data_IF_298495108346
#
_entry.id   IF_298495108346
#
_cell.length_a   1.000
_cell.length_b   1.000
_cell.length_c   1.000
_cell.angle_alpha   90.00
_cell.angle_beta   90.00
_cell.angle_gamma   90.00
#
_symmetry.space_group_name_H-M   'P 1'
#
loop_
_entity.id
_entity.type
_entity.pdbx_description
1 polymer ?
#
# COMPACT_ATOMS: atom_id res chain seq x y z
N UNK A 1 -7.12 -8.63 26.17
CA UNK A 1 -6.93 -8.42 25.35
C UNK A 1 -5.92 -7.79 24.84
N UNK A 2 -6.07 -8.57 23.32
CA UNK A 2 -4.71 -7.78 22.49
C UNK A 2 -5.15 -6.28 21.69
N UNK A 3 -4.90 -5.35 22.52
CA UNK A 3 -4.95 -3.98 21.81
C UNK A 3 -4.91 -3.63 20.72
N UNK A 4 -6.21 -3.32 19.58
CA UNK A 4 -6.87 -3.76 18.85
C UNK A 4 -5.36 -2.56 17.61
N UNK A 5 -5.12 -2.71 16.67
CA UNK A 5 -4.13 -1.61 16.30
C UNK A 5 -5.46 -0.73 15.33
N UNK A 6 -4.93 0.63 15.80
CA UNK A 6 -5.32 1.70 14.67
C UNK A 6 -5.86 1.27 13.55
N UNK A 7 -6.63 1.82 12.62
CA UNK A 7 -6.41 1.85 10.95
C UNK A 7 -6.08 2.38 10.31
N UNK A 8 -5.38 3.33 10.76
CA UNK A 8 -3.98 4.20 10.18
C UNK A 8 -2.41 3.29 10.64
N UNK A 9 -2.43 2.85 11.79
CA UNK A 9 -1.57 1.98 11.95
C UNK A 9 -1.65 0.42 11.02
N UNK A 10 -2.46 -0.48 11.07
CA UNK A 10 -2.47 -1.03 9.85
C UNK A 10 -2.44 -1.04 8.71
N UNK A 11 -2.76 -0.27 8.46
CA UNK A 11 -2.96 0.81 6.80
C UNK A 11 -1.04 1.05 6.21
N UNK A 12 -0.90 1.49 7.14
CA UNK A 12 0.92 1.64 7.13
C UNK A 12 1.25 0.67 6.88
N UNK A 13 1.60 -0.13 8.01
CA UNK A 13 1.87 -1.81 8.32
C UNK A 13 1.69 -2.88 6.63
N UNK A 14 0.69 -2.60 6.22
CA UNK A 14 0.87 -3.21 5.31
C UNK A 14 1.64 -2.33 3.67
N UNK A 15 1.38 -1.18 3.67
CA UNK A 15 2.06 -0.87 2.62
C UNK A 15 3.89 -0.85 2.99
N UNK A 16 4.20 -0.54 4.10
CA UNK A 16 5.39 -0.14 4.63
C UNK A 16 6.33 -1.53 4.81
N UNK A 17 5.69 -2.73 4.95
CA UNK A 17 6.12 -3.81 5.29
C UNK A 17 6.65 -4.31 3.71
N UNK A 18 7.92 -4.64 3.79
CA UNK A 18 8.39 -5.78 2.24
C UNK A 18 8.10 -6.68 2.34
N UNK A 19 7.18 -7.10 1.28
CA UNK A 19 6.73 -8.62 0.92
C UNK A 19 7.74 -9.51 0.98
N UNK A 20 7.50 -10.82 1.63
CA UNK A 20 8.32 -11.72 1.91
C UNK A 20 9.35 -11.55 3.05
N UNK A 21 9.52 -10.36 3.77
CA UNK A 21 10.18 -9.91 4.80
C UNK A 21 9.85 -10.83 6.47
N UNK A 22 8.14 -11.40 6.40
CA UNK A 22 7.90 -11.69 7.56
C UNK A 22 7.93 -13.23 7.67
N UNK A 23 8.67 -13.74 8.13
CA UNK A 23 8.39 -15.23 8.58
C UNK A 23 7.63 -16.16 8.29
N UNK A 24 6.53 -15.44 9.76
CA UNK A 24 5.09 -16.30 9.69
C UNK A 24 4.31 -15.78 8.78
N UNK A 25 4.21 -14.99 7.38
CA UNK A 25 3.22 -13.98 7.02
C UNK A 25 3.89 -13.85 5.76
N UNK A 26 4.48 -14.85 4.93
CA UNK A 26 4.95 -14.41 4.10
C UNK A 26 5.10 -13.48 2.88
N UNK A 27 3.59 -13.81 2.81
CA UNK A 27 2.92 -12.87 1.95
C UNK A 27 1.81 -11.11 2.05
N UNK A 28 2.29 -11.21 3.49
CA UNK A 28 1.89 -9.98 4.20
C UNK A 28 2.73 -8.91 3.96
N UNK A 29 2.36 -7.71 3.07
CA UNK A 29 3.42 -6.40 2.83
C UNK A 29 3.39 -5.86 1.45
N UNK A 30 3.76 -5.47 0.79
CA UNK A 30 3.65 -4.18 -0.30
C UNK A 30 5.12 -4.73 -1.50
N UNK A 31 4.94 -4.56 -2.71
CA UNK A 31 6.03 -4.84 -3.61
C UNK A 31 6.76 -3.50 -3.98
N UNK A 32 6.16 -2.30 -3.18
CA UNK A 32 6.87 -0.92 -3.29
C UNK A 32 8.09 -0.78 -3.39
N UNK A 33 8.92 -1.16 -2.38
CA UNK A 33 10.57 -1.68 -1.97
C UNK A 33 10.73 -2.12 -3.67
N UNK A 34 10.41 -2.98 -4.67
CA UNK A 34 10.95 -2.62 -5.78
C UNK A 34 10.95 -1.74 -6.80
N UNK A 35 10.53 -0.46 -6.46
CA UNK A 35 10.03 0.64 -7.21
C UNK A 35 11.05 1.37 -7.12
N UNK A 36 12.12 1.31 -5.70
CA UNK A 36 13.07 2.16 -5.68
C UNK A 36 14.33 2.03 -6.62
N UNK A 37 15.19 3.61 -6.95
CA UNK A 37 15.72 3.46 -7.58
C UNK A 37 15.28 2.88 -9.00
N UNK A 38 14.17 2.72 -9.73
CA UNK A 38 13.87 2.46 -10.94
C UNK A 38 13.83 4.10 -11.61
N UNK A 39 13.48 4.06 -12.45
CA UNK A 39 13.03 5.25 -13.38
C UNK A 39 11.45 5.57 -13.33
N UNK A 40 11.19 6.80 -12.60
CA UNK A 40 9.82 7.05 -12.21
C UNK A 40 8.96 7.52 -13.90
N UNK A 41 8.43 6.06 -14.51
CA UNK A 41 7.49 6.95 -15.88
C UNK A 41 6.70 6.45 -15.16
N UNK A 42 5.50 6.02 -16.76
CA UNK A 42 4.06 6.14 -16.62
C UNK A 42 3.89 4.25 -16.09
N UNK A 43 4.81 3.53 -16.61
CA UNK A 43 4.49 1.72 -15.79
C UNK A 43 4.92 2.03 -14.78
N UNK A 44 6.01 3.20 -13.90
CA UNK A 44 6.48 2.93 -12.80
C UNK A 44 5.17 3.49 -11.93
N UNK A 45 4.32 4.37 -12.17
CA UNK A 45 3.10 4.90 -11.73
C UNK A 45 2.01 3.47 -11.42
N UNK A 46 1.73 3.02 -12.37
CA UNK A 46 0.89 1.90 -13.01
C UNK A 46 1.36 0.45 -12.12
N UNK A 47 2.40 0.42 -11.83
CA UNK A 47 3.08 -0.54 -11.04
C UNK A 47 2.73 -0.01 -9.29
N UNK A 48 2.92 1.54 -9.19
CA UNK A 48 3.42 1.81 -7.72
C UNK A 48 1.54 1.50 -7.55
N UNK A 49 0.24 1.81 -7.83
CA UNK A 49 -0.94 1.77 -8.06
C UNK A 49 -1.12 0.31 -7.52
N UNK A 50 -0.68 -0.53 -8.60
CA UNK A 50 -1.22 -1.76 -8.02
C UNK A 50 -0.80 -2.35 -7.01
N UNK A 51 0.70 -2.30 -6.64
CA UNK A 51 1.41 -2.90 -5.40
C UNK A 51 0.68 -2.19 -4.13
N UNK A 52 0.30 -1.02 -4.08
CA UNK A 52 -0.37 -0.46 -2.83
C UNK A 52 -1.85 -1.24 -3.11
N UNK A 53 -2.62 -1.63 -4.18
CA UNK A 53 -3.43 -1.96 -3.94
C UNK A 53 -4.10 -3.50 -3.69
N UNK A 54 -2.64 -4.42 -3.65
CA UNK A 54 -2.79 -5.80 -4.03
C UNK A 54 -2.47 -5.87 -2.58
N UNK A 55 -1.44 -5.12 -1.77
CA UNK A 55 -0.93 -5.14 -0.25
C UNK A 55 -1.59 -5.13 0.51
N UNK A 56 -3.34 -4.75 0.37
CA UNK A 56 -4.44 -5.05 1.37
C UNK A 56 -5.16 -6.40 1.06
N UNK A 57 -4.72 -7.01 0.57
CA UNK A 57 -4.96 -8.77 0.22
C UNK A 57 -3.85 -9.93 0.64
N UNK A 58 -4.56 -11.05 1.24
CA UNK A 58 -4.06 -12.15 1.07
C UNK A 58 -3.89 -13.25 -0.20
N UNK A 59 -3.05 -14.44 -0.27
CA UNK A 59 -2.78 -14.91 -1.74
C UNK A 59 -4.17 -15.49 -2.31
N UNK A 60 -4.79 -15.23 -1.61
CA UNK A 60 -6.26 -16.19 -1.57
C UNK A 60 -7.50 -14.60 -1.77
N UNK A 61 -6.91 -12.92 -1.83
CA UNK A 61 -8.06 -12.04 -1.97
C UNK A 61 -8.65 -11.86 -1.16
N UNK A 62 -8.30 -12.49 -0.31
CA UNK A 62 -9.19 -11.88 1.08
C UNK A 62 -8.26 -10.64 1.57
N UNK A 63 -8.65 -9.64 2.23
CA UNK A 63 -8.71 -8.40 3.48
C UNK A 63 -7.94 -8.83 4.72
N UNK A 64 -6.66 -8.29 4.33
CA UNK A 64 -6.05 -8.59 5.90
C UNK A 64 -6.99 -7.79 7.13
N UNK A 65 -7.19 -7.05 6.84
CA UNK A 65 -8.00 -6.38 7.67
C UNK A 65 -9.45 -5.50 7.01
N UNK A 66 -10.59 -6.09 7.67
CA UNK A 66 -12.02 -6.05 6.70
C UNK A 66 -12.30 -4.35 6.92
N UNK A 67 -11.67 -3.88 7.62
CA UNK A 67 -11.80 -1.87 7.21
C UNK A 67 -11.13 -1.31 6.37
N UNK A 68 -10.24 -2.18 5.39
CA UNK A 68 -9.58 -1.16 4.65
C UNK A 68 -9.62 -2.30 3.64
N UNK A 69 -10.95 -2.44 2.71
CA UNK A 69 -11.03 -3.08 1.70
C UNK A 69 -10.84 -1.70 0.52
N UNK A 70 -9.56 -1.60 -0.35
CA UNK A 70 -9.33 -0.54 -1.35
C UNK A 70 -10.17 -1.09 -2.40
N UNK A 71 -11.07 0.12 -2.68
CA UNK A 71 -11.85 0.59 -3.83
C UNK A 71 -10.80 1.06 -5.11
N UNK A 72 -9.96 1.90 -4.92
CA UNK A 72 -9.09 2.85 -5.63
C UNK A 72 -8.19 3.57 -5.02
N UNK A 73 -6.77 4.05 -6.01
CA UNK A 73 -5.69 4.26 -5.75
C UNK A 73 -5.36 5.50 -6.73
N UNK A 74 -5.54 6.55 -6.10
CA UNK A 74 -5.12 7.79 -7.33
C UNK A 74 -3.51 8.25 -6.66
N UNK A 75 -2.97 8.59 -7.31
CA UNK A 75 -1.80 8.99 -7.10
C UNK A 75 -1.89 10.63 -7.44
N UNK A 76 -1.88 11.50 -6.00
CA UNK A 76 -2.37 12.95 -6.02
C UNK A 76 -1.03 13.76 -6.64
N UNK A 77 0.24 13.17 -6.06
CA UNK A 77 1.56 14.10 -6.45
C UNK A 77 2.44 13.15 -7.07
N UNK A 78 3.31 13.40 -7.75
CA UNK A 78 4.42 12.85 -8.33
C UNK A 78 4.99 13.81 -8.94
N UNK A 79 6.45 13.81 -8.15
CA UNK A 79 7.46 14.68 -8.17
C UNK A 79 8.68 14.03 -8.54
N UNK A 80 9.51 13.55 -9.93
CA UNK A 80 10.57 12.81 -10.18
C UNK A 80 12.05 13.53 -9.68
N UNK A 81 11.60 14.67 -9.31
CA UNK A 81 13.19 15.91 -9.06
C UNK A 81 13.29 15.54 -7.45
N UNK A 82 12.58 15.52 -6.90
CA UNK A 82 12.27 15.23 -5.26
C UNK A 82 12.34 13.98 -4.60
N UNK A 83 12.22 13.18 -5.57
CA UNK A 83 11.51 12.01 -5.14
C UNK A 83 10.40 11.51 -4.12
N UNK A 84 9.61 12.49 -4.13
CA UNK A 84 8.14 12.14 -3.74
C UNK A 84 7.42 11.95 -4.23
N UNK A 85 6.65 10.99 -3.56
CA UNK A 85 5.32 10.42 -4.62
C UNK A 85 4.31 10.68 -3.13
N UNK A 86 3.18 11.38 -3.43
CA UNK A 86 1.97 10.74 -2.24
C UNK A 86 0.48 10.23 -3.52
N UNK A 87 0.04 9.13 -2.76
CA UNK A 87 -1.47 8.55 -3.36
C UNK A 87 -2.33 8.64 -2.04
N UNK A 88 -3.57 8.44 -2.77
CA UNK A 88 -4.89 8.71 -1.85
C UNK A 88 -5.27 7.22 -2.21
N UNK A 89 -6.00 6.60 -1.41
CA UNK A 89 -6.50 5.07 -1.02
C UNK A 89 -7.83 5.28 -0.47
N UNK A 90 -8.89 5.04 -1.71
CA UNK A 90 -10.15 5.15 -1.01
C UNK A 90 -10.75 3.39 -0.65
N UNK A 91 -11.06 3.89 0.35
CA UNK A 91 -11.89 2.34 1.44
C UNK A 91 -13.16 2.28 0.74
N UNK A 92 -13.73 0.65 0.72
CA UNK A 92 -15.47 0.79 0.81
C UNK A 92 -16.39 1.21 1.71
N UNK A 93 -15.51 1.56 2.65
CA UNK A 93 -16.53 2.51 3.97
C UNK A 93 -16.30 4.24 3.68
N UNK A 94 -15.77 4.46 2.57
CA UNK A 94 -15.75 5.67 1.98
C UNK A 94 -14.94 6.76 2.50
N UNK A 95 -14.10 6.10 3.20
CA UNK A 95 -12.58 6.23 3.61
C UNK A 95 -11.82 6.62 2.93
N UNK A 96 -11.27 7.53 3.17
CA UNK A 96 -9.98 7.79 2.18
C UNK A 96 -8.39 8.19 2.96
N UNK A 97 -7.15 7.19 3.13
CA UNK A 97 -6.35 7.36 3.58
C UNK A 97 -4.88 7.60 2.80
N UNK A 98 -4.68 8.34 3.28
CA UNK A 98 -3.13 8.90 2.30
C UNK A 98 -2.01 8.68 2.70
N UNK A 99 -1.06 8.34 1.66
CA UNK A 99 -0.04 7.80 1.50
C UNK A 99 1.56 8.31 1.36
N UNK A 100 2.52 8.84 1.47
CA UNK A 100 3.25 9.49 1.05
C UNK A 100 4.79 8.89 1.19
N UNK A 101 5.67 8.86 0.25
CA UNK A 101 6.90 8.43 0.44
C UNK A 101 7.97 9.62 -0.28
#
# INVERSE_FOLDING_TARGET
>A
MPKKTSKEKSFKRMIETPLGSRVHLPFFGSKIHELIDKEMNQKWVLLFQKYIYECFFDENWNPWDDRLIPEGVIVTNFDEVNSSLSCEVTFQDRTTLTYSM
#
